data_IF_082690440755
#
_entry.id   IF_082690440755
#
_cell.length_a   1.000
_cell.length_b   1.000
_cell.length_c   1.000
_cell.angle_alpha   90.00
_cell.angle_beta   90.00
_cell.angle_gamma   90.00
#
_symmetry.space_group_name_H-M   'P 1'
#
loop_
_entity.id
_entity.type
_entity.pdbx_description
1 polymer ?
#
# COMPACT_ATOMS: atom_id res chain seq x y z
N UNK A 1 10.20 9.06 12.23
CA UNK A 1 9.26 9.05 12.47
C UNK A 1 7.72 10.28 12.65
N UNK A 2 8.37 11.18 13.74
CA UNK A 2 7.81 12.27 13.97
C UNK A 2 6.98 12.80 12.58
N UNK A 3 7.50 12.97 11.35
CA UNK A 3 6.85 13.64 10.80
C UNK A 3 6.36 12.57 9.88
N UNK A 4 6.56 11.29 9.71
CA UNK A 4 5.04 10.25 9.02
C UNK A 4 3.96 10.45 9.88
N UNK A 5 3.45 10.80 11.56
CA UNK A 5 2.58 11.09 12.54
C UNK A 5 1.97 12.13 12.51
N UNK A 6 3.00 13.17 12.09
CA UNK A 6 2.41 15.04 11.31
C UNK A 6 1.76 14.63 9.88
N UNK A 7 2.22 13.78 9.18
CA UNK A 7 1.72 13.79 7.70
C UNK A 7 0.27 12.98 7.79
N UNK A 8 0.38 12.12 8.50
CA UNK A 8 -0.79 11.27 8.80
C UNK A 8 -1.97 11.97 9.36
N UNK A 9 -1.64 12.54 10.61
CA UNK A 9 -2.61 13.76 11.39
C UNK A 9 -2.77 14.48 10.38
N UNK A 10 -2.32 15.26 9.19
CA UNK A 10 -2.62 16.53 8.28
C UNK A 10 -3.35 16.19 7.11
N UNK A 11 -3.18 14.50 7.17
CA UNK A 11 -3.97 14.15 6.15
C UNK A 11 -5.44 14.03 6.41
N UNK A 12 -6.04 13.58 7.85
CA UNK A 12 -7.21 13.17 8.58
C UNK A 12 -8.05 14.63 8.41
N UNK A 13 -7.08 15.60 9.03
CA UNK A 13 -7.61 17.29 8.82
C UNK A 13 -7.96 17.55 7.86
N UNK A 14 -7.08 17.10 6.60
CA UNK A 14 -7.75 17.42 5.07
C UNK A 14 -8.75 17.07 4.56
N UNK A 15 -8.80 15.53 4.74
CA UNK A 15 -9.83 14.66 4.30
C UNK A 15 -11.18 14.83 4.77
N UNK A 16 -11.51 15.16 6.17
CA UNK A 16 -12.48 15.51 6.80
C UNK A 16 -12.93 17.30 6.58
N UNK A 17 -11.87 17.96 6.51
CA UNK A 17 -12.38 19.81 5.60
C UNK A 17 -12.82 19.29 4.51
N UNK A 18 -12.73 18.75 3.64
CA UNK A 18 -13.02 18.69 2.04
C UNK A 18 -13.94 17.51 1.86
N UNK A 19 -14.60 17.07 3.07
CA UNK A 19 -15.85 16.62 3.11
C UNK A 19 -15.68 14.71 2.33
N UNK A 20 -14.01 14.24 2.02
CA UNK A 20 -14.25 13.31 1.43
C UNK A 20 -13.84 13.50 0.00
N UNK A 21 -14.20 14.90 -0.51
CA UNK A 21 -13.60 14.84 -1.71
C UNK A 21 -11.95 15.23 -1.67
N UNK A 22 -11.18 14.79 -1.13
CA UNK A 22 -9.91 14.48 -1.21
C UNK A 22 -9.36 13.07 -2.00
N UNK A 23 -8.63 13.34 -2.66
CA UNK A 23 -8.81 12.64 -3.88
C UNK A 23 -7.18 11.81 -3.60
N UNK A 24 -6.14 12.19 -2.95
CA UNK A 24 -4.70 11.66 -2.75
C UNK A 24 -4.82 11.33 -1.49
N UNK A 25 -4.32 9.61 -1.57
CA UNK A 25 -3.78 9.27 -0.39
C UNK A 25 -2.41 9.13 -0.20
N UNK A 26 -1.84 8.19 0.92
CA UNK A 26 -0.60 8.27 1.27
C UNK A 26 0.41 6.93 1.46
N UNK A 27 1.71 6.49 0.77
CA UNK A 27 1.77 5.50 0.59
C UNK A 27 3.25 5.73 1.22
N UNK A 28 3.07 4.69 2.59
CA UNK A 28 3.96 4.61 3.44
C UNK A 28 5.00 3.47 2.82
N UNK A 29 6.50 3.95 2.84
CA UNK A 29 7.89 3.32 2.28
C UNK A 29 8.61 3.40 3.79
N UNK A 30 9.33 1.81 3.67
CA UNK A 30 10.96 1.68 4.14
C UNK A 30 10.76 0.74 4.80
N UNK A 31 11.77 0.52 5.85
CA UNK A 31 12.47 -0.96 6.00
C UNK A 31 11.02 -1.81 7.08
N UNK A 32 11.01 -3.21 7.45
CA UNK A 32 10.09 -3.68 8.38
C UNK A 32 10.49 -2.82 9.83
N UNK A 33 9.47 -3.17 10.31
CA UNK A 33 8.73 -2.59 11.96
C UNK A 33 9.21 -1.49 12.12
N UNK A 34 8.81 -0.27 10.85
CA UNK A 34 8.84 0.97 11.52
C UNK A 34 7.55 1.69 11.72
N UNK A 35 6.57 0.53 11.75
CA UNK A 35 5.29 1.58 12.27
C UNK A 35 4.26 1.60 11.16
N UNK A 36 5.08 1.01 9.65
CA UNK A 36 3.88 1.94 8.51
C UNK A 36 2.53 0.94 8.37
N UNK A 37 2.11 -0.21 8.49
CA UNK A 37 0.76 -0.45 9.27
C UNK A 37 0.19 -0.32 10.29
N UNK A 38 0.67 0.44 10.98
CA UNK A 38 -0.20 0.93 12.51
C UNK A 38 -0.33 2.26 12.17
N UNK A 39 0.59 3.03 11.31
CA UNK A 39 0.29 4.31 10.91
C UNK A 39 -1.38 4.47 10.34
N UNK A 40 -0.84 3.70 8.76
CA UNK A 40 -2.34 3.51 7.88
C UNK A 40 -3.79 2.91 8.79
N UNK A 41 -3.64 1.98 9.47
CA UNK A 41 -4.60 1.60 10.90
C UNK A 41 -5.42 2.34 11.39
N UNK A 42 -4.02 3.25 12.22
CA UNK A 42 -4.23 4.44 13.17
C UNK A 42 -5.31 5.01 12.23
N UNK A 43 -4.91 5.69 11.47
CA UNK A 43 -5.82 6.99 10.08
C UNK A 43 -7.29 6.08 10.10
N UNK A 44 -7.79 5.01 9.87
CA UNK A 44 -8.63 4.07 9.12
C UNK A 44 -9.27 3.93 10.74
N UNK A 45 -8.99 3.82 11.68
CA UNK A 45 -9.61 4.01 13.27
C UNK A 45 -10.54 5.16 13.34
N UNK A 46 -9.55 5.98 13.16
CA UNK A 46 -9.81 7.68 13.19
C UNK A 46 -10.83 7.94 13.04
N UNK A 47 -10.77 7.35 11.20
CA UNK A 47 -11.96 7.79 10.16
C UNK A 47 -13.32 7.46 10.48
N UNK A 48 -13.00 5.63 11.31
CA UNK A 48 -14.35 5.22 11.04
C UNK A 48 -15.13 5.69 12.61
N UNK A 49 -14.51 5.41 13.88
CA UNK A 49 -14.73 6.02 15.12
C UNK A 49 -15.42 7.25 15.29
N UNK A 50 -14.53 8.26 14.83
CA UNK A 50 -15.11 9.77 14.87
C UNK A 50 -15.51 10.58 14.17
N UNK A 51 -16.03 9.84 12.98
CA UNK A 51 -16.13 10.33 11.49
C UNK A 51 -17.14 9.53 11.01
N UNK A 52 -17.41 8.11 10.81
CA UNK A 52 -18.43 7.70 10.38
C UNK A 52 -18.13 7.08 9.25
N UNK A 53 -16.76 7.39 8.33
CA UNK A 53 -16.20 6.82 7.40
C UNK A 53 -16.42 5.56 7.00
N UNK A 54 -16.48 5.03 5.80
CA UNK A 54 -15.95 3.72 5.36
C UNK A 54 -15.38 3.53 5.11
N UNK A 55 -14.29 2.25 5.86
CA UNK A 55 -12.92 2.62 5.21
C UNK A 55 -13.09 1.00 5.29
N UNK A 56 -11.89 0.33 4.30
CA UNK A 56 -11.36 -1.01 4.54
C UNK A 56 -10.50 -0.86 4.65
N UNK A 57 -9.50 -2.58 5.01
CA UNK A 57 -8.31 -2.99 5.02
C UNK A 57 -8.17 -4.60 4.43
N UNK A 58 -6.64 -4.35 3.76
CA UNK A 58 -6.72 -5.49 2.91
C UNK A 58 -5.04 -6.10 2.96
N UNK A 59 -4.39 -7.15 3.63
CA UNK A 59 -3.53 -7.55 3.03
C UNK A 59 -3.57 -7.90 1.33
N UNK A 60 -2.26 -7.69 0.94
CA UNK A 60 -2.23 -7.62 -0.58
C UNK A 60 -2.30 -9.17 -0.59
N UNK A 61 -1.28 -9.96 0.05
CA UNK A 61 -0.68 -11.12 -0.27
C UNK A 61 -1.76 -12.30 0.15
N UNK A 62 -2.03 -12.06 1.26
CA UNK A 62 -3.55 -12.67 1.48
C UNK A 62 -4.42 -12.60 0.59
N UNK A 63 -4.94 -11.32 0.22
CA UNK A 63 -6.34 -11.31 -0.49
C UNK A 63 -5.79 -12.30 -2.14
N UNK A 64 -4.55 -12.25 -2.55
CA UNK A 64 -3.94 -12.89 -3.72
C UNK A 64 -3.99 -14.42 -3.22
N UNK A 65 -3.75 -15.10 -2.05
CA UNK A 65 -4.26 -16.20 -1.74
C UNK A 65 -5.40 -16.51 -1.67
N UNK A 66 -6.37 -15.59 -1.36
CA UNK A 66 -7.72 -16.29 -1.61
C UNK A 66 -8.50 -16.51 -2.87
N UNK A 67 -7.79 -15.51 -3.65
CA UNK A 67 -8.50 -15.31 -5.08
C UNK A 67 -8.30 -16.81 -5.69
N UNK A 68 -6.50 -17.39 -5.59
CA UNK A 68 -6.17 -18.52 -5.99
C UNK A 68 -6.81 -19.65 -5.83
N UNK A 69 -7.08 -19.75 -3.90
CA UNK A 69 -8.14 -20.62 -3.71
C UNK A 69 -9.44 -20.51 -4.10
N UNK A 70 -9.72 -19.27 -4.70
CA UNK A 70 -11.47 -19.22 -5.22
C UNK A 70 -11.66 -19.83 -6.57
N UNK A 71 -10.70 -20.51 -7.47
CA UNK A 71 -10.31 -20.43 -8.54
C UNK A 71 -10.53 -22.04 -9.14
N UNK A 72 -10.31 -22.88 -7.45
CA UNK A 72 -10.97 -24.13 -7.83
C UNK A 72 -12.31 -24.26 -7.21
N UNK A 73 -12.67 -23.56 -6.83
CA UNK A 73 -14.37 -23.01 -6.44
C UNK A 73 -15.17 -22.83 -7.71
N UNK A 74 -14.70 -22.37 -8.71
CA UNK A 74 -15.13 -21.63 -10.11
C UNK A 74 -15.92 -20.15 -9.51
N UNK A 75 -15.42 -19.56 -8.16
CA UNK A 75 -15.76 -18.57 -7.90
C UNK A 75 -14.67 -17.39 -8.47
N UNK A 76 -15.48 -16.24 -8.87
CA UNK A 76 -15.03 -15.02 -9.81
C UNK A 76 -13.77 -14.21 -9.00
N UNK A 77 -12.84 -13.86 -9.50
CA UNK A 77 -12.22 -12.36 -8.60
C UNK A 77 -12.52 -11.44 -8.66
N UNK A 78 -13.97 -11.08 -9.22
CA UNK A 78 -14.67 -10.15 -8.59
C UNK A 78 -15.27 -9.92 -7.53
N UNK A 79 -15.81 -11.13 -6.80
CA UNK A 79 -16.33 -11.57 -5.94
C UNK A 79 -15.21 -11.04 -4.49
N UNK A 80 -13.86 -11.13 -4.90
CA UNK A 80 -12.94 -11.14 -3.85
C UNK A 80 -12.55 -9.09 -3.72
N UNK A 81 -12.11 -8.82 -5.31
CA UNK A 81 -11.59 -7.57 -5.55
C UNK A 81 -13.30 -6.26 -5.04
N UNK A 82 -14.45 -6.79 -5.68
CA UNK A 82 -15.77 -5.58 -5.55
C UNK A 82 -15.72 -5.30 -4.18
N UNK A 83 -15.63 -6.08 -2.73
CA UNK A 83 -15.85 -5.24 -1.69
C UNK A 83 -14.67 -4.48 -0.98
N UNK A 84 -13.40 -4.25 -1.81
CA UNK A 84 -12.83 -3.38 -1.62
C UNK A 84 -12.47 -2.23 -2.27
N UNK A 85 -12.65 -2.21 -3.56
CA UNK A 85 -12.36 -0.95 -4.63
C UNK A 85 -13.88 -0.24 -4.84
N UNK A 86 -14.84 -0.39 -4.16
CA UNK A 86 -15.90 0.27 -3.61
C UNK A 86 -15.97 1.24 -2.58
N UNK A 87 -15.22 1.01 -1.22
CA UNK A 87 -15.20 1.57 -0.24
C UNK A 87 -14.16 2.90 -0.50
N UNK A 88 -15.05 4.03 0.31
CA UNK A 88 -14.13 5.22 0.72
C UNK A 88 -12.92 5.45 0.53
N UNK A 89 -12.28 5.02 2.11
CA UNK A 89 -10.56 4.71 2.19
C UNK A 89 -10.37 3.34 2.01
N UNK A 90 -9.67 3.32 1.62
CA UNK A 90 -8.96 1.67 1.34
C UNK A 90 -7.46 1.46 1.77
N UNK A 91 -7.06 1.08 2.97
CA UNK A 91 -5.88 0.60 3.25
C UNK A 91 -4.81 -0.60 2.38
N UNK A 92 -4.20 -0.66 1.43
CA UNK A 92 -3.75 -1.65 1.08
C UNK A 92 -1.97 -2.09 1.57
N UNK A 93 -2.04 -2.96 2.31
CA UNK A 93 -1.23 -3.17 3.23
C UNK A 93 -0.08 -4.43 2.38
N UNK A 94 1.53 -3.84 2.69
CA UNK A 94 2.38 -5.44 2.11
C UNK A 94 2.31 -4.95 0.60
N UNK A 95 2.63 -4.27 -0.06
CA UNK A 95 2.38 -4.44 -1.38
C UNK A 95 4.09 -4.12 -2.31
N UNK A 96 3.51 -5.12 -3.32
CA UNK A 96 4.75 -5.96 -3.86
C UNK A 96 5.52 -6.73 -2.73
N UNK A 97 5.12 -7.37 -1.43
CA UNK A 97 6.14 -8.37 -0.71
C UNK A 97 5.85 -9.36 -1.44
N UNK A 98 5.04 -9.87 -2.50
CA UNK A 98 5.33 -11.42 -3.95
C UNK A 98 6.06 -11.48 -4.53
N UNK A 99 6.01 -12.68 -5.53
CA UNK A 99 6.62 -13.09 -6.67
C UNK A 99 6.25 -11.92 -7.53
N UNK A 100 5.40 -11.30 -7.66
CA UNK A 100 4.95 -9.84 -8.40
C UNK A 100 5.11 -10.93 -9.64
N UNK A 101 3.98 -12.12 -10.19
CA UNK A 101 3.82 -12.85 -11.34
C UNK A 101 2.88 -12.21 -11.87
N UNK A 102 2.97 -12.56 -13.59
CA UNK A 102 1.81 -11.45 -14.32
C UNK A 102 0.64 -11.44 -13.60
N UNK A 103 0.30 -12.81 -13.59
CA UNK A 103 -0.98 -12.99 -12.75
C UNK A 103 -1.23 -11.91 -11.47
N UNK A 104 -0.25 -12.19 -10.48
CA UNK A 104 -0.69 -10.80 -9.41
C UNK A 104 -0.45 -9.42 -9.93
N UNK A 105 0.27 -8.91 -10.67
CA UNK A 105 0.45 -7.99 -11.45
C UNK A 105 -0.96 -7.28 -12.17
N UNK A 106 -1.55 -7.82 -12.65
CA UNK A 106 -2.95 -8.06 -13.67
C UNK A 106 -4.10 -8.15 -12.43
N UNK A 107 -4.25 -8.50 -11.25
CA UNK A 107 -4.82 -8.11 -10.05
C UNK A 107 -4.83 -6.56 -9.53
N UNK A 108 -3.31 -6.43 -9.35
CA UNK A 108 -2.63 -5.33 -8.53
C UNK A 108 -3.29 -4.51 -9.72
N UNK A 109 -2.81 -4.44 -10.84
CA UNK A 109 -3.45 -2.88 -11.81
C UNK A 109 -5.03 -2.81 -11.98
N UNK A 110 -5.85 -4.09 -11.71
CA UNK A 110 -7.26 -3.75 -11.67
C UNK A 110 -7.64 -3.35 -10.47
N UNK A 111 -6.67 -3.67 -9.25
CA UNK A 111 -7.17 -2.87 -7.94
C UNK A 111 -6.66 -0.99 -8.06
N UNK A 112 -5.69 -1.08 -8.26
CA UNK A 112 -4.91 0.68 -8.65
C UNK A 112 -5.94 1.38 -9.72
N UNK A 113 -6.32 0.40 -11.06
CA UNK A 113 -6.73 1.17 -12.26
C UNK A 113 -8.58 1.89 -11.51
N UNK A 114 -9.12 0.54 -10.92
CA UNK A 114 -10.33 1.00 -10.53
C UNK A 114 -10.44 2.22 -9.65
N UNK A 115 -9.77 2.21 -8.60
CA UNK A 115 -9.58 3.21 -7.18
C UNK A 115 -9.14 4.28 -8.06
N UNK A 116 -8.64 4.42 -9.18
CA UNK A 116 -7.67 5.54 -9.99
C UNK A 116 -8.75 6.34 -10.94
N UNK A 117 -9.88 5.19 -11.35
CA UNK A 117 -10.41 6.05 -12.13
C UNK A 117 -11.91 6.76 -11.49
N UNK A 118 -11.73 6.65 -9.85
CA UNK A 118 -12.84 7.30 -9.00
C UNK A 118 -12.21 8.18 -8.50
N UNK A 119 -12.61 9.34 -8.87
CA UNK A 119 -11.79 10.87 -8.20
C UNK A 119 -12.54 10.81 -6.83
N UNK A 120 -13.43 10.27 -5.73
CA UNK A 120 -14.17 10.24 -4.72
C UNK A 120 -12.86 8.91 -3.84
N UNK A 121 -12.67 8.38 -4.22
CA UNK A 121 -12.25 7.24 -3.92
C UNK A 121 -10.53 7.62 -3.08
N UNK A 122 -9.88 7.35 -1.78
CA UNK A 122 -8.85 7.22 -0.99
C UNK A 122 -7.75 5.69 -0.74
N UNK A 123 -6.69 6.04 -1.20
CA UNK A 123 -6.12 4.66 -1.08
C UNK A 123 -4.75 4.88 -0.27
N UNK A 124 -4.47 4.36 0.75
CA UNK A 124 -3.27 4.22 1.71
C UNK A 124 -3.18 2.69 0.96
N UNK A 125 -1.72 3.32 1.10
CA UNK A 125 -0.66 2.08 1.01
C UNK A 125 0.55 2.08 2.03
N UNK A 126 0.98 0.81 2.20
CA UNK A 126 1.83 0.38 3.11
C UNK A 126 3.28 -0.70 2.02
N UNK A 127 4.44 -0.38 1.90
CA UNK A 127 5.02 -0.92 1.01
C UNK A 127 7.05 -1.26 1.80
N UNK A 128 7.43 -2.05 1.79
CA UNK A 128 9.05 -1.92 2.36
C UNK A 128 9.89 -1.99 1.30
N UNK A 129 9.31 -1.39 0.09
CA UNK A 129 10.32 -0.87 -1.41
C UNK A 129 10.19 0.40 -1.14
N UNK A 130 11.45 0.88 -1.86
CA UNK A 130 12.48 1.77 -1.79
C UNK A 130 12.15 2.41 -3.23
N UNK A 131 12.30 3.90 -3.63
CA UNK A 131 11.98 4.92 -4.39
C UNK A 131 13.32 4.65 -5.67
N UNK A 132 14.20 4.50 -4.67
CA UNK A 132 15.31 4.91 -5.28
C UNK A 132 16.40 3.78 -4.59
N UNK A 133 17.03 2.95 -5.13
CA UNK A 133 17.97 1.82 -5.02
C UNK A 133 19.33 3.27 -4.46
N UNK A 134 20.20 2.73 -3.10
CA UNK A 134 21.26 3.22 -2.94
C UNK A 134 22.76 3.03 -3.65
N UNK A 135 22.82 4.35 -3.98
CA UNK A 135 24.10 4.03 -5.43
C UNK A 135 25.18 3.57 -4.87
N UNK A 136 25.35 2.84 -3.37
CA UNK A 136 26.61 2.88 -2.71
C UNK A 136 26.93 1.17 -1.87
N UNK A 137 28.09 0.83 -3.14
CA UNK A 137 29.04 -0.23 -2.55
C UNK A 137 28.39 -1.45 -3.47
N UNK A 138 28.89 -1.43 -4.80
CA UNK A 138 29.16 -3.07 -5.24
C UNK A 138 30.23 -3.77 -4.30
N UNK A 139 29.95 -5.04 -4.33
CA UNK A 139 30.60 -5.87 -3.89
C UNK A 139 29.95 -6.20 -2.32
N UNK A 140 28.89 -6.95 -2.67
CA UNK A 140 28.46 -8.62 -2.31
C UNK A 140 27.59 -9.38 -2.50
N UNK A 141 27.21 -9.67 -3.63
CA UNK A 141 26.06 -10.38 -4.11
C UNK A 141 26.18 -12.10 -3.74
N UNK A 142 26.85 -12.16 -2.56
CA UNK A 142 27.00 -13.51 -2.12
C UNK A 142 27.03 -13.51 -0.60
N UNK A 143 26.46 -13.22 0.06
CA UNK A 143 26.22 -13.67 1.12
C UNK A 143 24.60 -13.50 2.04
N UNK A 144 24.17 -14.82 1.77
CA UNK A 144 22.65 -14.85 2.71
C UNK A 144 21.54 -14.39 1.98
N UNK A 145 20.24 -14.53 2.45
CA UNK A 145 18.69 -14.14 1.92
C UNK A 145 19.06 -13.01 2.28
N UNK A 146 19.32 -12.23 0.77
CA UNK A 146 19.09 -10.60 0.81
C UNK A 146 17.10 -10.83 0.08
N UNK A 147 16.34 -10.13 0.70
CA UNK A 147 15.21 -9.47 0.42
C UNK A 147 15.04 -8.83 -0.22
N UNK A 148 13.78 -9.13 -1.00
CA UNK A 148 13.60 -8.41 -2.38
C UNK A 148 13.57 -7.30 -2.32
N UNK A 149 13.12 -6.11 -1.13
CA UNK A 149 13.14 -4.75 -1.22
C UNK A 149 14.19 -4.16 -0.91
N UNK A 150 15.54 -4.77 -1.05
CA UNK A 150 16.76 -4.14 -1.10
C UNK A 150 17.59 -4.27 -2.44
N UNK A 151 16.89 -5.27 -3.60
CA UNK A 151 17.34 -5.34 -5.26
C UNK A 151 16.82 -4.92 -6.21
N UNK A 152 15.41 -4.59 -5.25
CA UNK A 152 14.54 -3.93 -6.65
C UNK A 152 13.99 -2.18 -6.25
N UNK A 153 13.05 -1.18 -7.15
CA UNK A 153 12.79 -0.37 -6.32
C UNK A 153 11.19 -1.30 -6.45
N UNK A 154 10.40 -0.02 -6.24
CA UNK A 154 8.82 -0.47 -6.00
C UNK A 154 8.20 -0.04 -7.80
N UNK A 155 8.80 0.50 -8.60
CA UNK A 155 8.74 0.59 -9.72
C UNK A 155 9.01 -0.61 -10.83
N UNK A 156 9.77 -1.04 -10.49
CA UNK A 156 10.31 -2.63 -10.92
C UNK A 156 9.84 -3.37 -10.65
N UNK A 157 9.30 -3.48 -9.51
CA UNK A 157 8.33 -4.72 -8.87
C UNK A 157 7.04 -4.61 -9.10
N UNK A 158 6.40 -3.60 -10.02
CA UNK A 158 4.77 -3.30 -10.07
C UNK A 158 5.13 -2.92 -11.41
N UNK A 159 5.74 -2.61 -11.98
CA UNK A 159 5.79 -2.16 -13.32
C UNK A 159 5.19 -0.13 -13.47
N UNK A 160 5.55 0.65 -14.84
CA UNK A 160 5.49 1.53 -14.91
C UNK A 160 4.33 2.42 -14.50
N UNK A 161 3.28 1.82 -15.04
CA UNK A 161 1.89 1.74 -15.44
C UNK A 161 0.79 1.88 -14.13
N UNK A 162 1.29 0.76 -13.54
CA UNK A 162 1.10 1.01 -12.17
C UNK A 162 1.35 1.80 -11.37
N UNK A 163 2.78 2.03 -10.82
CA UNK A 163 3.72 2.83 -10.53
C UNK A 163 3.34 4.37 -10.79
N UNK A 164 3.36 4.61 -11.51
CA UNK A 164 2.74 6.04 -12.38
C UNK A 164 0.95 6.47 -11.47
N UNK A 165 0.48 5.44 -11.62
CA UNK A 165 -0.85 5.47 -10.85
C UNK A 165 -1.01 5.95 -9.64
N UNK A 166 -0.77 5.18 -8.74
CA UNK A 166 0.20 5.41 -7.71
C UNK A 166 0.77 6.24 -7.33
N UNK A 167 1.61 6.95 -7.86
CA UNK A 167 2.56 8.00 -7.67
C UNK A 167 1.12 9.47 -7.73
N UNK A 168 0.34 9.42 -8.63
CA UNK A 168 -0.71 10.51 -8.83
C UNK A 168 -1.69 10.28 -7.52
N UNK A 169 -1.90 8.75 -6.99
CA UNK A 169 -2.98 9.05 -6.37
C UNK A 169 -2.70 9.37 -4.73
N UNK A 170 -0.96 9.10 -4.43
CA UNK A 170 -1.03 9.14 -3.11
C UNK A 170 0.39 10.13 -3.00
N UNK A 171 0.58 10.87 -1.59
CA UNK A 171 1.79 11.26 -1.33
C UNK A 171 2.53 10.30 -0.44
N UNK A 172 4.10 10.38 -1.45
CA UNK A 172 5.00 9.67 -0.21
C UNK A 172 5.49 9.63 1.27
N UNK A 173 5.23 9.26 1.79
CA UNK A 173 5.41 9.28 3.03
C UNK A 173 6.63 8.15 3.53
N UNK A 174 8.12 8.49 3.95
CA UNK A 174 9.41 7.94 4.06
C UNK A 174 9.53 7.54 5.79
N UNK A 175 9.32 6.52 6.03
CA UNK A 175 9.97 6.05 7.31
C UNK A 175 11.30 5.37 7.50
N UNK A 176 11.89 6.10 8.66
CA UNK A 176 13.64 5.84 8.60
C UNK A 176 13.30 5.43 10.58
N UNK A 177 14.43 4.60 11.19
CA UNK A 177 14.42 4.39 12.22
C UNK A 177 15.03 2.72 12.81
N UNK A 178 15.04 2.67 13.98
CA UNK A 178 14.70 0.91 14.49
C UNK A 178 14.03 0.05 14.32
N UNK A 179 14.17 -1.03 14.20
CA UNK A 179 12.92 -2.09 14.07
C UNK A 179 12.21 -1.78 15.53
N UNK A 180 11.24 -1.42 15.29
CA UNK A 180 10.25 -1.28 16.85
C UNK A 180 9.56 -2.47 16.96
N UNK A 181 9.64 -3.72 16.41
CA UNK A 181 9.52 -5.26 16.77
C UNK A 181 10.73 -5.90 17.99
N UNK A 182 11.98 -5.76 17.21
CA UNK A 182 13.01 -6.29 18.56
C UNK A 182 13.42 -5.31 19.49
N UNK A 183 12.46 -5.40 20.53
CA UNK A 183 12.52 -4.99 22.15
C UNK A 183 12.67 -5.80 22.53
#
# INVERSE_FOLDING_TARGET
>A
MKDALTRSRTFIKEFIQMKGQYSQGLIYMGEPGLGKTHLAVSIIKELILKHGVECKFVDFFELLRDIRHGYGEDISEGEFINPYVGVKVLVIDELAKGRNTDWELTILDHFISSRYNDDDKVTLVTTNFKDKLDNGIGDNKKSGLSNASTRYTLEEKIGPRIFSRLMEMCKKVHLQGKDFRQV
#
